data_IF_852645031761
#
_entry.id   IF_852645031761
#
_cell.length_a   1.000
_cell.length_b   1.000
_cell.length_c   1.000
_cell.angle_alpha   90.00
_cell.angle_beta   90.00
_cell.angle_gamma   90.00
#
_symmetry.space_group_name_H-M   'P 1'
#
loop_
_entity.id
_entity.type
_entity.pdbx_description
1 polymer ?
#
# COMPACT_ATOMS: atom_id res chain seq x y z
N UNK A 1 11.43 30.17 -25.88
CA UNK A 1 12.08 28.79 -25.82
C UNK A 1 12.92 28.22 -24.81
N UNK A 2 12.38 28.52 -23.62
CA UNK A 2 13.42 27.94 -22.54
C UNK A 2 12.11 27.48 -21.42
N UNK A 3 11.27 27.00 -21.71
CA UNK A 3 10.05 26.79 -20.65
C UNK A 3 9.33 24.88 -20.51
N UNK A 4 10.70 23.88 -21.01
CA UNK A 4 10.79 22.64 -20.98
C UNK A 4 11.44 22.18 -19.91
N UNK A 5 12.63 22.49 -19.79
CA UNK A 5 13.43 21.73 -18.80
C UNK A 5 13.01 21.57 -17.59
N UNK A 6 12.31 22.65 -16.72
CA UNK A 6 11.96 22.26 -15.15
C UNK A 6 10.78 21.59 -15.09
N UNK A 7 10.60 20.60 -15.87
CA UNK A 7 9.72 19.41 -15.57
C UNK A 7 10.28 18.42 -14.95
N UNK A 8 11.16 17.59 -15.71
CA UNK A 8 12.31 16.57 -14.99
C UNK A 8 13.41 17.51 -13.66
N UNK A 9 12.94 18.30 -13.80
CA UNK A 9 13.70 18.44 -12.55
C UNK A 9 13.48 18.24 -11.34
N UNK A 10 11.68 18.30 -10.41
CA UNK A 10 11.14 18.00 -9.59
C UNK A 10 11.00 16.56 -9.38
N UNK A 11 11.06 16.08 -10.72
CA UNK A 11 10.70 14.36 -10.18
C UNK A 11 11.98 14.02 -9.93
N UNK A 12 13.15 14.13 -9.98
CA UNK A 12 14.95 13.67 -9.55
C UNK A 12 14.98 14.32 -8.20
N UNK A 13 14.29 15.64 -8.32
CA UNK A 13 15.18 15.60 -6.39
C UNK A 13 13.67 15.47 -5.20
N UNK A 14 12.75 14.76 -6.18
CA UNK A 14 11.73 14.28 -5.27
C UNK A 14 12.46 13.14 -4.47
N UNK A 15 12.89 11.94 -5.90
CA UNK A 15 13.55 10.99 -6.03
C UNK A 15 14.46 10.85 -5.31
N UNK A 16 15.86 12.07 -5.44
CA UNK A 16 16.08 12.36 -4.37
C UNK A 16 16.20 12.07 -2.95
N UNK A 17 15.32 12.97 -2.41
CA UNK A 17 14.80 13.23 -1.04
C UNK A 17 14.47 12.06 -0.28
N UNK A 18 13.59 11.46 -1.13
CA UNK A 18 13.07 9.88 -1.07
C UNK A 18 14.40 8.77 -0.67
N UNK A 19 15.29 8.97 -1.50
CA UNK A 19 16.60 8.10 -1.36
C UNK A 19 17.30 8.22 -0.10
N UNK A 20 17.53 9.57 0.46
CA UNK A 20 17.99 10.45 1.62
C UNK A 20 16.83 9.54 2.61
N UNK A 21 16.02 9.98 2.43
CA UNK A 21 15.05 9.59 3.98
C UNK A 21 15.11 7.86 3.97
N UNK A 22 14.90 7.55 2.84
CA UNK A 22 14.97 5.74 3.07
C UNK A 22 16.09 5.06 3.80
N UNK A 23 17.40 5.91 3.45
CA UNK A 23 19.09 5.22 4.01
C UNK A 23 18.95 5.92 5.07
N UNK A 24 18.28 6.82 5.54
CA UNK A 24 18.58 7.29 7.23
C UNK A 24 17.29 5.95 7.98
N UNK A 25 16.62 6.01 7.62
CA UNK A 25 15.53 5.21 7.99
C UNK A 25 15.85 3.45 8.40
N UNK A 26 16.46 3.07 7.30
CA UNK A 26 16.60 1.83 7.39
C UNK A 26 18.13 1.81 7.96
N UNK A 27 18.97 2.82 8.38
CA UNK A 27 20.09 2.88 9.31
C UNK A 27 19.10 3.59 10.51
N UNK A 28 18.33 3.12 10.59
CA UNK A 28 17.44 3.40 11.92
C UNK A 28 17.29 4.89 12.68
N UNK A 29 18.71 5.91 12.41
CA UNK A 29 18.65 7.05 12.36
C UNK A 29 16.72 8.18 12.41
N UNK A 30 16.22 7.62 13.01
CA UNK A 30 14.67 8.12 13.32
C UNK A 30 14.92 9.62 13.18
N UNK A 31 15.85 10.23 14.09
CA UNK A 31 16.21 12.01 14.06
C UNK A 31 16.70 12.19 13.04
N UNK A 32 17.57 11.71 12.18
CA UNK A 32 17.94 12.24 10.73
C UNK A 32 17.02 12.17 10.32
N UNK A 33 16.10 11.34 10.25
CA UNK A 33 14.92 10.78 9.01
C UNK A 33 13.50 12.44 9.08
N UNK A 34 13.41 12.50 10.51
CA UNK A 34 12.78 13.50 10.37
C UNK A 34 13.24 14.80 10.48
N UNK A 35 14.57 15.35 10.49
CA UNK A 35 14.87 16.67 10.35
C UNK A 35 15.34 16.30 8.69
N UNK A 36 15.07 15.89 8.09
CA UNK A 36 15.41 15.56 6.52
C UNK A 36 13.65 15.99 6.03
N UNK A 37 12.58 15.14 7.05
CA UNK A 37 11.32 15.45 6.34
C UNK A 37 10.59 17.27 6.96
N UNK A 38 11.14 17.84 7.88
CA UNK A 38 10.96 19.23 8.36
C UNK A 38 11.98 19.96 6.94
N UNK A 39 13.29 19.65 6.58
CA UNK A 39 13.86 20.11 5.83
C UNK A 39 13.21 19.97 4.46
N UNK A 40 12.46 19.12 3.90
CA UNK A 40 11.98 18.62 2.70
C UNK A 40 10.93 19.27 2.36
N UNK A 41 9.89 19.40 3.62
CA UNK A 41 8.37 20.18 3.87
C UNK A 41 8.70 21.45 3.87
N UNK A 42 10.02 22.55 4.81
CA UNK A 42 10.35 23.90 3.79
C UNK A 42 10.69 24.42 2.69
N UNK A 43 11.23 23.50 1.93
CA UNK A 43 11.79 22.95 0.71
C UNK A 43 11.14 22.90 -0.61
N UNK A 44 9.63 22.68 -0.10
CA UNK A 44 8.23 22.30 -0.57
C UNK A 44 8.66 21.15 -1.88
N UNK A 45 9.49 19.95 -1.05
CA UNK A 45 9.59 19.15 -2.04
C UNK A 45 8.67 18.45 -2.73
N UNK A 46 7.98 17.79 -1.57
CA UNK A 46 6.43 17.51 -1.59
C UNK A 46 5.41 18.50 -1.57
N UNK A 47 5.43 18.60 -3.02
CA UNK A 47 4.03 19.85 -4.00
C UNK A 47 2.69 18.61 -3.05
N UNK A 48 1.67 19.90 -3.10
CA UNK A 48 0.15 19.55 -3.28
C UNK A 48 -0.48 17.98 -3.80
N UNK A 49 0.69 17.58 -4.82
CA UNK A 49 0.06 16.10 -5.71
C UNK A 49 1.10 15.11 -4.93
N UNK A 50 1.69 15.25 -3.99
CA UNK A 50 2.21 14.55 -2.90
C UNK A 50 2.16 13.96 -1.56
N UNK A 51 0.93 14.90 -1.42
CA UNK A 51 0.72 15.08 0.34
C UNK A 51 0.34 13.53 0.99
N UNK A 52 -0.03 12.52 0.45
CA UNK A 52 -0.26 11.09 0.76
C UNK A 52 0.45 10.64 1.17
N UNK A 53 1.63 10.87 0.23
CA UNK A 53 3.11 10.38 0.28
C UNK A 53 3.90 10.71 1.37
N UNK A 54 3.69 12.02 1.82
CA UNK A 54 4.40 12.76 2.74
C UNK A 54 3.83 12.25 4.38
N UNK A 55 2.33 12.09 3.77
CA UNK A 55 1.75 11.86 5.69
C UNK A 55 2.24 10.71 5.73
N UNK A 56 2.03 9.29 4.70
CA UNK A 56 2.36 8.09 5.14
C UNK A 56 3.32 7.73 5.17
N UNK A 57 4.82 8.98 4.91
CA UNK A 57 6.29 8.78 5.32
C UNK A 57 6.56 9.19 6.59
N UNK A 58 5.68 10.32 6.64
CA UNK A 58 5.74 11.43 8.16
C UNK A 58 5.21 9.72 9.25
N UNK A 59 4.09 9.27 9.03
CA UNK A 59 2.95 8.56 10.12
C UNK A 59 4.30 7.22 10.45
N UNK A 60 5.52 7.10 9.74
CA UNK A 60 6.21 5.76 9.57
C UNK A 60 7.31 6.49 10.34
N UNK A 61 7.81 7.74 10.19
CA UNK A 61 8.96 7.70 11.14
C UNK A 61 9.09 8.56 12.47
N UNK A 62 7.60 8.80 12.46
CA UNK A 62 6.97 9.10 13.82
C UNK A 62 6.69 8.08 14.84
N UNK A 63 6.27 7.13 14.46
CA UNK A 63 6.57 5.69 14.42
C UNK A 63 6.89 4.98 15.41
N UNK A 64 8.30 4.98 14.18
CA UNK A 64 9.58 4.32 14.93
C UNK A 64 10.74 5.24 15.60
N UNK A 65 9.97 6.44 15.75
CA UNK A 65 10.72 7.59 16.74
C UNK A 65 9.92 7.97 17.92
N UNK A 66 9.13 7.05 18.13
CA UNK A 66 8.30 6.70 19.48
C UNK A 66 7.36 7.84 19.98
N UNK A 67 7.12 8.71 18.80
CA UNK A 67 6.19 9.52 18.67
C UNK A 67 4.65 9.16 18.18
N UNK A 68 3.86 8.21 19.23
CA UNK A 68 2.73 7.58 18.68
C UNK A 68 1.21 8.90 18.13
N UNK A 69 1.22 9.81 18.94
CA UNK A 69 0.49 10.66 18.74
C UNK A 69 0.63 11.80 17.11
N UNK A 70 1.80 12.18 17.27
CA UNK A 70 2.15 12.14 15.40
C UNK A 70 2.15 10.89 14.64
N UNK A 71 2.44 10.59 14.67
CA UNK A 71 2.33 9.02 14.25
C UNK A 71 0.89 9.17 13.73
N UNK A 72 0.19 8.90 14.37
CA UNK A 72 -1.73 8.75 14.45
C UNK A 72 -1.99 9.89 13.68
N UNK A 73 -1.64 11.00 13.65
CA UNK A 73 -2.14 12.49 12.93
C UNK A 73 -2.12 12.26 11.34
N UNK A 74 -0.69 12.34 11.15
CA UNK A 74 0.12 11.58 9.99
C UNK A 74 -1.04 10.89 9.08
N UNK A 75 -1.10 9.63 10.05
CA UNK A 75 -1.67 8.38 9.01
C UNK A 75 -3.20 8.38 8.94
N UNK A 76 -3.70 9.68 9.94
CA UNK A 76 -5.72 9.87 9.44
C UNK A 76 -5.37 10.70 8.78
N UNK A 77 -4.01 11.50 8.13
CA UNK A 77 -4.32 12.66 7.20
C UNK A 77 -3.92 12.02 5.97
N UNK A 78 -3.37 10.63 5.70
CA UNK A 78 -3.22 9.99 4.84
C UNK A 78 -4.44 9.66 4.46
N UNK A 79 -4.92 8.61 5.18
CA UNK A 79 -6.04 8.17 5.11
C UNK A 79 -7.19 8.92 4.54
N UNK A 80 -7.59 9.83 5.09
CA UNK A 80 -8.52 11.53 4.79
C UNK A 80 -8.28 11.56 3.36
N UNK A 81 -7.03 12.23 2.88
CA UNK A 81 -6.25 12.39 1.57
C UNK A 81 -6.75 11.35 0.39
N UNK A 82 -6.74 9.80 0.61
CA UNK A 82 -6.55 8.91 0.01
C UNK A 82 -8.18 8.72 -0.50
N UNK A 83 -9.28 8.39 0.45
CA UNK A 83 -10.31 8.32 0.58
C UNK A 83 -10.84 9.49 -0.13
N UNK A 84 -10.39 10.67 -0.26
CA UNK A 84 -11.26 12.02 -0.93
C UNK A 84 -10.54 12.02 -2.22
N UNK A 85 -9.48 11.25 -2.67
CA UNK A 85 -8.79 11.20 -4.26
C UNK A 85 -9.46 9.93 -4.78
N UNK A 86 -9.80 9.05 -3.98
CA UNK A 86 -10.23 7.68 -4.74
C UNK A 86 -11.92 8.04 -4.80
N UNK A 87 -12.69 8.88 -4.32
CA UNK A 87 -14.56 9.91 -4.67
C UNK A 87 -13.75 10.75 -5.82
N UNK A 88 -12.80 11.23 -5.92
CA UNK A 88 -12.88 12.40 -6.85
C UNK A 88 -12.29 11.40 -8.70
N UNK A 89 -11.35 10.54 -7.83
CA UNK A 89 -11.29 9.58 -9.44
C UNK A 89 -12.59 8.88 -9.86
N UNK A 90 -13.54 8.21 -8.97
CA UNK A 90 -14.53 7.63 -9.59
C UNK A 90 -15.68 8.52 -10.19
N UNK A 91 -15.63 9.39 -9.49
CA UNK A 91 -16.49 11.40 -9.88
C UNK A 91 -16.02 11.54 -11.64
N UNK A 92 -14.93 11.55 -11.35
CA UNK A 92 -14.11 12.62 -12.65
C UNK A 92 -13.91 11.34 -14.20
N UNK A 93 -14.03 9.81 -13.79
CA UNK A 93 -13.74 9.04 -14.51
C UNK A 93 -12.13 9.02 -15.22
N UNK A 94 -12.41 8.10 -16.25
CA UNK A 94 -11.03 8.44 -16.98
C UNK A 94 -10.24 9.82 -17.72
N UNK A 95 -11.24 10.44 -18.10
CA UNK A 95 -11.05 11.90 -18.41
C UNK A 95 -10.00 12.75 -17.84
N UNK A 96 -9.97 12.65 -16.13
CA UNK A 96 -8.58 13.10 -15.66
C UNK A 96 -7.67 12.70 -15.28
N UNK A 97 -7.64 11.19 -16.26
CA UNK A 97 -6.09 10.64 -16.08
C UNK A 97 -5.49 10.11 -17.86
N UNK A 98 -6.41 10.65 -18.77
CA UNK A 98 -5.76 10.70 -19.91
C UNK A 98 -4.46 11.74 -19.91
N UNK A 99 -4.28 12.54 -19.61
CA UNK A 99 -3.26 13.45 -18.74
C UNK A 99 -2.15 12.94 -18.58
N UNK A 100 -0.51 13.64 -18.56
CA UNK A 100 0.20 13.31 -17.92
C UNK A 100 0.57 12.76 -16.38
N UNK A 101 0.83 11.43 -16.34
CA UNK A 101 1.18 11.22 -14.89
C UNK A 101 1.58 11.92 -14.23
N UNK A 102 2.62 12.21 -14.18
CA UNK A 102 4.17 13.02 -13.74
C UNK A 102 3.24 14.26 -13.28
N UNK A 103 1.37 14.64 -13.51
CA UNK A 103 0.47 15.76 -13.28
C UNK A 103 -0.46 15.46 -12.10
N UNK A 104 -0.57 13.77 -12.26
CA UNK A 104 -1.42 13.55 -11.41
C UNK A 104 -0.88 13.21 -9.39
N UNK A 105 -2.51 13.39 -8.80
CA UNK A 105 -1.99 13.15 -7.63
C UNK A 105 -1.55 12.02 -7.33
N UNK A 106 -0.82 12.04 -6.41
CA UNK A 106 -0.63 10.35 -5.96
C UNK A 106 -1.87 10.18 -4.98
N UNK A 107 -2.52 9.40 -5.10
CA UNK A 107 -3.78 8.44 -5.07
C UNK A 107 -3.23 7.71 -3.76
N UNK A 108 -2.27 7.35 -3.21
CA UNK A 108 -2.53 6.02 -2.42
C UNK A 108 -2.16 4.82 -3.19
N UNK A 109 -1.80 3.74 -2.49
CA UNK A 109 -2.09 2.47 -2.80
C UNK A 109 -3.37 2.14 -2.09
N UNK A 110 -3.98 0.86 -2.28
CA UNK A 110 -4.97 0.35 -1.86
C UNK A 110 -4.50 -0.74 -0.13
N UNK A 111 -2.87 -0.99 -0.35
CA UNK A 111 -2.63 -1.69 0.88
C UNK A 111 -1.68 -0.83 1.35
N UNK A 112 -1.16 0.27 1.20
CA UNK A 112 -0.90 1.57 2.31
C UNK A 112 -1.96 1.94 2.90
N UNK A 113 -3.56 2.42 2.23
CA UNK A 113 -4.36 2.54 2.60
C UNK A 113 -5.03 1.52 3.70
N UNK A 114 -5.11 0.34 3.38
CA UNK A 114 -4.99 -1.19 4.79
C UNK A 114 -3.76 -0.79 5.63
N UNK A 115 -2.65 -0.68 5.59
CA UNK A 115 -2.03 -1.10 6.45
C UNK A 115 -1.55 0.24 7.46
N UNK A 116 -1.80 1.46 7.05
CA UNK A 116 -1.64 2.29 7.81
C UNK A 116 -2.89 2.87 9.22
N UNK A 117 -3.61 1.30 9.14
CA UNK A 117 -4.44 1.12 10.42
C UNK A 117 -3.54 0.15 11.40
N UNK A 118 -2.83 -0.92 10.63
CA UNK A 118 -2.33 -1.48 11.53
C UNK A 118 -1.08 -0.97 12.36
N UNK A 119 -0.62 -0.10 11.89
CA UNK A 119 0.65 1.36 13.16
C UNK A 119 -0.21 1.88 13.76
N UNK A 120 -1.42 2.40 13.30
CA UNK A 120 -2.23 3.19 13.77
C UNK A 120 -2.90 2.48 15.57
N UNK A 121 -3.13 1.23 15.00
CA UNK A 121 -3.61 0.23 16.23
C UNK A 121 -2.25 0.38 17.25
N UNK A 122 -1.07 0.15 16.58
CA UNK A 122 0.32 -0.20 17.52
C UNK A 122 0.14 1.20 17.39
N UNK A 123 0.28 2.05 17.48
CA UNK A 123 0.25 3.91 18.03
C UNK A 123 -0.28 3.67 19.03
N UNK A 124 -1.60 3.27 19.18
CA UNK A 124 -2.44 2.84 20.31
C UNK A 124 -2.42 2.40 21.11
N UNK A 125 -2.20 1.11 20.74
CA UNK A 125 -2.15 0.04 21.80
C UNK A 125 -0.29 0.50 22.93
N UNK A 126 0.18 1.08 22.53
CA UNK A 126 1.61 1.87 22.73
C UNK A 126 1.10 2.94 23.82
N UNK A 127 0.52 4.12 23.09
CA UNK A 127 -0.61 5.02 24.41
C UNK A 127 -1.24 4.36 25.02
N UNK A 128 -1.56 3.26 25.18
CA UNK A 128 -2.52 1.97 26.27
C UNK A 128 -4.16 2.65 26.03
N UNK A 129 -4.37 3.19 24.80
CA UNK A 129 -5.74 3.69 24.16
C UNK A 129 -6.56 2.43 23.69
N UNK A 130 -6.67 1.64 24.29
CA UNK A 130 -7.34 0.35 24.14
C UNK A 130 -8.47 0.49 22.57
N UNK A 131 -9.55 1.37 23.31
CA UNK A 131 -10.54 1.41 22.45
C UNK A 131 -10.30 1.83 20.94
N UNK A 132 -9.39 2.85 20.85
CA UNK A 132 -8.98 3.85 19.84
C UNK A 132 -8.38 2.59 18.64
N UNK A 133 -7.34 1.79 19.57
CA UNK A 133 -6.86 0.73 18.70
C UNK A 133 -7.53 -0.39 18.08
N UNK A 134 -8.69 -0.72 19.37
CA UNK A 134 -10.08 -2.11 18.08
C UNK A 134 -10.44 -1.38 16.97
N UNK A 135 -10.76 0.41 17.00
CA UNK A 135 -11.46 0.79 16.03
C UNK A 135 -10.79 0.42 14.61
N UNK A 136 -9.11 0.73 15.20
CA UNK A 136 -8.24 1.13 13.55
C UNK A 136 -8.06 -0.64 13.30
N UNK A 137 -7.93 -1.62 13.60
CA UNK A 137 -8.09 -3.35 13.48
C UNK A 137 -9.46 -3.53 12.62
N UNK A 138 -10.83 -3.12 13.58
CA UNK A 138 -11.60 -3.37 12.60
C UNK A 138 -12.05 -2.18 11.55
N UNK A 139 -11.34 -1.48 11.08
CA UNK A 139 -11.12 0.02 10.09
C UNK A 139 -10.49 -1.08 9.13
N UNK A 140 -9.13 -1.94 9.49
CA UNK A 140 -8.36 -2.85 9.16
C UNK A 140 -9.00 -3.82 7.86
N UNK A 141 -10.28 -4.74 8.60
CA UNK A 141 -10.85 -5.51 8.65
C UNK A 141 -12.18 -4.87 7.28
N UNK A 142 -12.74 -4.15 7.76
CA UNK A 142 -13.54 -3.58 6.69
C UNK A 142 -12.72 -2.88 5.48
N UNK A 143 -11.50 -2.44 5.58
CA UNK A 143 -11.01 -1.82 4.38
C UNK A 143 -10.79 -2.91 3.85
N UNK A 144 -10.18 -4.18 4.09
CA UNK A 144 -10.05 -5.40 3.21
C UNK A 144 -11.00 -6.12 2.26
N UNK A 145 -12.15 -6.52 3.06
CA UNK A 145 -13.21 -6.39 2.74
C UNK A 145 -13.77 -5.82 1.53
N UNK A 146 -13.99 -4.01 1.53
CA UNK A 146 -14.13 -3.48 0.82
C UNK A 146 -13.14 -3.15 -0.38
N UNK A 147 -12.19 -3.99 -0.21
CA UNK A 147 -11.14 -4.03 -1.61
C UNK A 147 -11.22 -4.51 -2.82
N UNK A 148 -11.92 -5.18 -2.85
CA UNK A 148 -12.19 -5.54 -4.22
C UNK A 148 -13.11 -4.97 -4.43
N UNK A 149 -15.11 -4.34 -4.11
CA UNK A 149 -16.00 -3.63 -4.37
C UNK A 149 -15.14 -2.53 -4.87
N UNK A 150 -13.90 -1.46 -4.07
CA UNK A 150 -13.36 -0.53 -4.45
C UNK A 150 -12.61 -0.49 -6.02
N UNK A 151 -12.18 -1.58 -6.48
CA UNK A 151 -11.60 -1.20 -7.47
C UNK A 151 -12.23 -2.21 -8.34
N UNK A 152 -13.52 -2.71 -8.52
CA UNK A 152 -14.33 -3.09 -9.56
C UNK A 152 -15.14 -1.74 -9.40
N UNK A 153 -15.63 -0.49 -8.93
CA UNK A 153 -16.19 0.50 -8.87
C UNK A 153 -15.01 1.47 -9.72
N UNK A 154 -13.73 1.24 -9.52
CA UNK A 154 -12.95 2.33 -10.45
C UNK A 154 -13.33 2.37 -11.57
N UNK A 155 -13.27 0.13 -12.24
CA UNK A 155 -13.34 0.04 -13.38
C UNK A 155 -13.92 0.36 -13.78
N UNK A 156 -15.59 0.17 -13.33
CA UNK A 156 -17.40 0.65 -13.71
C UNK A 156 -17.13 2.14 -13.72
N UNK A 157 -16.71 2.48 -13.14
CA UNK A 157 -16.04 4.37 -13.23
C UNK A 157 -16.02 4.67 -14.26
N UNK A 158 -14.45 4.17 -15.06
CA UNK A 158 -14.12 4.26 -15.81
C UNK A 158 -14.47 4.21 -17.46
N UNK A 159 -15.08 2.30 -17.61
CA UNK A 159 -15.85 1.86 -18.34
C UNK A 159 -17.01 2.92 -18.82
N UNK A 160 -17.86 3.50 -17.65
CA UNK A 160 -18.79 4.83 -18.33
C UNK A 160 -18.43 5.99 -18.36
N UNK A 161 -17.20 6.38 -18.27
CA UNK A 161 -16.71 7.66 -18.93
C UNK A 161 -15.95 7.84 -19.93
N UNK A 162 -15.46 6.21 -20.49
CA UNK A 162 -14.52 5.70 -21.81
C UNK A 162 -15.84 6.17 -23.07
N UNK A 163 -15.79 7.23 -23.34
CA UNK A 163 -16.85 7.34 -24.62
C UNK A 163 -15.90 6.77 -26.03
N UNK A 164 -15.01 6.44 -25.86
CA UNK A 164 -14.16 5.88 -26.89
C UNK A 164 -14.73 4.55 -27.56
N UNK A 165 -14.96 3.87 -26.25
CA UNK A 165 -15.61 2.16 -26.08
C UNK A 165 -14.13 0.97 -26.16
N UNK A 166 -12.68 1.75 -26.42
CA UNK A 166 -11.75 1.21 -26.91
C UNK A 166 -10.94 0.11 -25.71
N UNK A 167 -11.12 0.51 -24.48
CA UNK A 167 -10.64 0.48 -23.44
C UNK A 167 -11.18 -1.16 -22.94
N UNK A 168 -10.73 -2.23 -22.25
CA UNK A 168 -11.31 -3.30 -21.42
C UNK A 168 -10.98 -3.13 -20.43
N UNK A 169 -12.30 -2.33 -19.38
CA UNK A 169 -12.22 -1.79 -17.70
C UNK A 169 -12.36 -2.95 -17.09
N UNK A 170 -11.59 -4.24 -16.96
CA UNK A 170 -11.70 -5.36 -16.29
C UNK A 170 -10.72 -5.54 -15.37
N UNK A 171 -10.99 -5.83 -13.88
CA UNK A 171 -10.43 -6.19 -13.02
C UNK A 171 -10.00 -8.08 -12.66
N UNK A 172 -8.72 -7.77 -12.03
CA UNK A 172 -8.91 -9.72 -11.66
C UNK A 172 -9.05 -9.72 -10.53
N UNK A 173 -9.65 -11.27 -10.11
CA UNK A 173 -10.19 -11.22 -8.85
C UNK A 173 -9.07 -11.16 -8.02
N UNK A 174 -9.48 -10.54 -6.39
CA UNK A 174 -8.86 -10.43 -4.90
C UNK A 174 -8.75 -11.76 -4.30
N UNK A 175 -7.82 -12.79 -4.47
CA UNK A 175 -7.60 -14.01 -3.31
C UNK A 175 -7.64 -13.57 -2.12
N UNK A 176 -7.65 -12.36 -1.40
CA UNK A 176 -7.07 -11.92 -0.27
C UNK A 176 -8.74 -11.57 0.39
N UNK A 177 -9.20 -11.92 1.39
CA UNK A 177 -10.44 -11.56 1.91
C UNK A 177 -10.64 -11.06 3.09
N UNK A 178 -9.39 -11.62 3.76
CA UNK A 178 -9.33 -11.40 5.16
C UNK A 178 -7.77 -11.07 5.74
N UNK A 179 -7.59 -10.31 6.74
CA UNK A 179 -5.92 -9.76 6.85
C UNK A 179 -5.48 -10.78 8.47
N UNK A 180 -4.92 -10.99 8.60
CA UNK A 180 -4.31 -12.00 9.26
C UNK A 180 -3.61 -11.00 10.86
N UNK A 181 -3.12 -9.96 10.58
CA UNK A 181 -2.44 -9.09 11.35
C UNK A 181 -3.97 -8.47 11.62
N UNK A 182 -4.83 -8.18 10.79
CA UNK A 182 -5.60 -7.05 12.30
C UNK A 182 -6.86 -7.89 12.94
N UNK A 183 -6.92 -9.64 12.39
CA UNK A 183 -7.46 -10.85 13.52
C UNK A 183 -6.75 -10.74 14.65
N UNK A 184 -5.38 -10.75 14.54
CA UNK A 184 -4.51 -11.02 15.58
C UNK A 184 -4.12 -10.27 16.91
N UNK A 185 -4.47 -9.01 16.25
CA UNK A 185 -4.45 -7.67 17.09
C UNK A 185 -5.72 -7.37 17.79
N UNK A 186 -6.90 -7.95 17.00
CA UNK A 186 -8.53 -7.78 17.74
C UNK A 186 -8.58 -8.77 18.29
N UNK A 187 -8.27 -10.00 18.40
CA UNK A 187 -8.00 -10.83 19.53
C UNK A 187 -7.27 -10.55 20.97
N UNK A 188 -6.26 -9.92 21.05
CA UNK A 188 -5.48 -9.34 22.06
C UNK A 188 -6.15 -8.51 22.62
N UNK A 189 -7.17 -7.28 21.77
CA UNK A 189 -7.19 -6.20 22.00
C UNK A 189 -8.82 -6.26 23.11
N UNK A 190 -9.66 -7.35 22.15
CA UNK A 190 -10.86 -7.77 23.00
C UNK A 190 -10.69 -8.61 24.00
N UNK A 191 -9.80 -9.59 24.19
CA UNK A 191 -9.79 -10.52 25.49
C UNK A 191 -8.86 -9.24 26.50
N UNK A 192 -7.97 -8.00 26.03
CA UNK A 192 -7.86 -6.74 27.19
C UNK A 192 -8.85 -6.48 27.26
N UNK A 193 -9.75 -5.52 26.90
CA UNK A 193 -11.03 -5.32 27.34
C UNK A 193 -11.50 -6.16 28.23
N UNK A 194 -11.57 -8.05 28.02
CA UNK A 194 -12.89 -8.59 28.60
C UNK A 194 -13.64 -9.12 27.99
N UNK A 195 -14.36 -8.84 26.76
CA UNK A 195 -14.64 -9.44 25.92
C UNK A 195 -14.20 -10.78 24.92
N UNK A 196 -13.87 -11.81 25.95
CA UNK A 196 -13.77 -12.89 25.87
C UNK A 196 -14.55 -13.65 24.58
N UNK A 197 -16.04 -13.13 24.32
CA UNK A 197 -16.61 -14.07 23.20
C UNK A 197 -15.86 -13.41 21.65
N UNK A 198 -15.73 -12.03 21.34
CA UNK A 198 -15.38 -11.87 20.54
C UNK A 198 -13.76 -11.76 19.84
N UNK A 199 -12.77 -12.18 21.45
CA UNK A 199 -11.58 -12.59 21.30
C UNK A 199 -11.77 -13.63 20.60
N UNK A 200 -12.87 -15.10 21.37
CA UNK A 200 -12.73 -16.22 20.74
C UNK A 200 -13.12 -16.16 18.98
N UNK A 201 -13.96 -15.15 18.65
CA UNK A 201 -14.51 -14.78 16.98
C UNK A 201 -13.35 -15.03 16.41
N UNK A 202 -12.57 -13.81 17.21
CA UNK A 202 -11.28 -13.43 16.01
C UNK A 202 -10.31 -13.96 15.89
N UNK A 203 -9.83 -14.46 17.19
CA UNK A 203 -8.88 -15.68 17.02
C UNK A 203 -9.55 -16.76 15.99
N UNK A 204 -10.81 -17.45 15.46
CA UNK A 204 -11.14 -18.04 14.67
C UNK A 204 -10.98 -17.89 13.19
N UNK A 205 -11.43 -16.36 13.19
CA UNK A 205 -11.32 -15.88 11.95
C UNK A 205 -9.77 -15.44 11.30
N UNK A 206 -8.60 -15.36 12.41
CA UNK A 206 -7.22 -15.54 12.14
C UNK A 206 -7.04 -16.79 11.73
N UNK A 207 -7.39 -17.86 12.32
CA UNK A 207 -6.70 -19.40 11.80
C UNK A 207 -7.10 -19.46 10.65
N UNK A 208 -8.54 -19.09 9.94
CA UNK A 208 -9.33 -18.88 8.56
C UNK A 208 -8.11 -17.93 7.78
N UNK A 209 -7.61 -16.69 8.35
CA UNK A 209 -7.71 -16.06 7.14
C UNK A 209 -5.54 -16.49 7.15
N UNK A 210 -5.23 -16.86 8.01
CA UNK A 210 -4.09 -17.57 7.78
C UNK A 210 -4.21 -18.75 6.57
N UNK A 211 -4.84 -19.98 7.29
CA UNK A 211 -5.38 -20.69 6.06
C UNK A 211 -5.28 -20.23 4.38
N UNK A 212 -6.29 -19.24 4.57
CA UNK A 212 -6.50 -18.37 2.83
C UNK A 212 -5.21 -18.23 2.80
N UNK A 213 -4.72 -17.64 3.05
CA UNK A 213 -3.26 -16.73 3.25
C UNK A 213 -1.87 -17.71 2.97
N UNK A 214 -1.79 -19.03 2.90
CA UNK A 214 -0.65 -20.47 3.02
C UNK A 214 -0.54 -20.18 1.90
N UNK A 215 -0.52 -19.87 0.86
CA UNK A 215 -0.14 -19.47 -0.45
C UNK A 215 1.04 -18.53 -0.66
N UNK A 216 0.37 -17.72 0.07
CA UNK A 216 1.47 -16.39 0.32
C UNK A 216 2.67 -16.09 1.16
N UNK A 217 2.34 -17.14 1.86
CA UNK A 217 3.28 -17.22 3.42
C UNK A 217 3.61 -18.88 3.53
N UNK A 218 4.50 -19.39 2.44
CA UNK A 218 4.90 -20.67 2.60
C UNK A 218 6.15 -20.78 3.40
N UNK A 219 6.99 -20.30 4.14
CA UNK A 219 7.27 -20.51 5.40
C UNK A 219 6.76 -20.35 6.68
N UNK A 220 5.39 -19.89 6.70
CA UNK A 220 4.97 -20.52 7.86
C UNK A 220 5.33 -21.47 8.84
N UNK A 221 5.99 -21.82 9.74
CA UNK A 221 5.23 -23.55 10.72
C UNK A 221 3.75 -23.50 10.87
N UNK A 222 4.19 -24.64 10.12
CA UNK A 222 2.70 -24.98 10.37
C UNK A 222 2.33 -26.04 11.61
N UNK A 223 2.88 -25.72 12.68
CA UNK A 223 3.01 -26.29 14.05
C UNK A 223 3.05 -25.04 14.72
N UNK A 224 1.81 -24.64 14.31
CA UNK A 224 0.89 -23.90 15.07
C UNK A 224 1.09 -23.60 16.49
N UNK A 225 1.55 -22.04 16.47
CA UNK A 225 1.43 -20.96 17.39
C UNK A 225 0.24 -21.88 18.12
N UNK A 226 0.27 -21.70 19.44
CA UNK A 226 -1.23 -22.25 20.45
C UNK A 226 -1.80 -20.63 20.78
N UNK A 227 -2.79 -19.99 19.43
CA UNK A 227 -3.28 -18.71 19.41
C UNK A 227 -4.35 -18.59 20.40
N UNK A 228 -4.59 -19.98 21.22
CA UNK A 228 -5.42 -19.73 22.75
C UNK A 228 -4.60 -18.63 23.27
N UNK A 229 -3.67 -18.70 23.84
CA UNK A 229 -3.04 -17.84 24.76
C UNK A 229 -3.37 -16.28 23.94
N UNK A 230 -3.86 -15.93 23.32
CA UNK A 230 -3.98 -14.40 22.73
C UNK A 230 -5.63 -14.36 23.60
N UNK A 231 -6.42 -15.29 24.16
CA UNK A 231 -7.22 -14.63 24.53
C UNK A 231 -6.95 -15.15 26.28
N UNK A 232 -6.20 -14.79 26.52
CA UNK A 232 -5.56 -15.36 27.82
C UNK A 232 -4.84 -14.02 28.72
N UNK A 233 -5.21 -12.75 28.32
CA UNK A 233 -4.16 -11.64 28.54
C UNK A 233 -3.24 -11.51 30.60
N UNK A 234 -3.77 -12.46 31.20
CA UNK A 234 -3.38 -12.43 32.37
C UNK A 234 -2.03 -13.81 32.01
N UNK A 235 -1.83 -14.65 31.07
CA UNK A 235 -0.62 -15.45 30.29
C UNK A 235 0.35 -14.94 29.45
N UNK A 236 0.27 -13.62 29.32
CA UNK A 236 1.48 -12.91 29.05
C UNK A 236 1.43 -11.54 29.19
N UNK A 237 3.08 -10.92 29.72
CA UNK A 237 2.90 -9.20 29.87
C UNK A 237 3.39 -8.55 28.70
N UNK A 238 4.05 -9.26 27.91
CA UNK A 238 5.12 -8.75 26.57
C UNK A 238 4.36 -9.59 25.09
N UNK A 239 4.58 -8.26 24.37
CA UNK A 239 3.79 -8.78 23.20
C UNK A 239 4.98 -7.95 21.78
N UNK A 240 5.85 -8.81 21.25
CA UNK A 240 7.00 -8.79 20.34
C UNK A 240 6.27 -8.72 19.02
N UNK A 241 6.41 -7.26 18.41
CA UNK A 241 5.61 -7.42 16.89
C UNK A 241 7.31 -7.03 16.31
N UNK A 242 7.28 -7.65 14.86
CA UNK A 242 8.60 -7.41 14.05
C UNK A 242 8.29 -7.12 13.17
N UNK A 243 8.65 -5.90 12.38
CA UNK A 243 8.43 -5.77 10.98
C UNK A 243 9.82 -6.27 10.04
N UNK A 244 10.19 -6.57 9.52
CA UNK A 244 11.28 -7.17 8.25
C UNK A 244 10.95 -6.95 7.11
N UNK A 245 11.84 -6.89 6.00
CA UNK A 245 11.96 -6.60 4.86
C UNK A 245 11.79 -5.07 4.36
N UNK A 246 11.22 -4.99 2.92
CA UNK A 246 10.60 -3.62 2.36
C UNK A 246 9.49 -3.37 1.61
N UNK A 247 8.91 -2.66 1.92
CA UNK A 247 7.60 -2.31 1.11
C UNK A 247 7.69 -2.61 -0.24
N UNK A 248 6.62 -2.86 -1.11
CA UNK A 248 7.32 -2.88 -2.69
C UNK A 248 7.39 -1.47 -3.37
N UNK A 249 7.40 -1.28 -4.20
CA UNK A 249 7.47 -0.36 -4.73
C UNK A 249 7.51 -0.13 -6.69
N UNK A 250 6.92 0.87 -6.97
CA UNK A 250 6.47 0.89 -8.45
C UNK A 250 7.69 1.28 -8.87
N UNK A 251 8.42 0.33 -10.50
CA UNK A 251 8.71 0.81 -11.55
C UNK A 251 7.98 1.21 -12.70
N UNK A 252 8.66 1.90 -13.65
CA UNK A 252 8.40 2.10 -14.66
C UNK A 252 8.79 0.77 -16.09
N UNK A 253 7.43 0.45 -16.59
CA UNK A 253 8.23 -0.21 -17.61
C UNK A 253 7.42 0.32 -18.78
N UNK A 254 8.16 0.07 -19.77
CA UNK A 254 8.23 0.58 -20.99
C UNK A 254 7.47 -0.53 -22.41
N UNK A 255 6.36 -0.78 -22.85
CA UNK A 255 5.73 -1.73 -24.09
C UNK A 255 5.41 -1.05 -25.24
N UNK A 256 6.38 -1.66 -26.63
CA UNK A 256 6.05 -1.22 -27.75
C UNK A 256 5.04 -1.82 -28.32
N UNK A 257 4.00 -1.57 -29.58
CA UNK A 257 3.37 -2.62 -30.30
C UNK A 257 3.17 -1.98 -31.44
N UNK A 258 3.76 -2.87 -32.26
CA UNK A 258 3.70 -2.05 -33.87
C UNK A 258 2.15 -2.87 -34.30
N UNK A 259 1.94 -1.88 -34.75
CA UNK A 259 0.31 -1.66 -35.68
C UNK A 259 1.05 -1.66 -37.37
N UNK A 260 1.15 -2.85 -37.68
CA UNK A 260 1.05 -2.74 -39.27
C UNK A 260 -0.38 -2.15 -39.63
N UNK A 261 0.22 -0.82 -40.66
CA UNK A 261 -1.08 -0.19 -41.45
C UNK A 261 -1.27 -0.83 -42.87
N UNK A 262 -1.99 -1.88 -43.01
CA UNK A 262 -1.81 -2.60 -44.30
C UNK A 262 -2.44 -1.52 -45.35
N UNK A 263 -2.19 -0.38 -45.30
CA UNK A 263 -2.19 0.95 -46.78
C UNK A 263 -1.37 0.69 -47.97
N UNK A 264 -2.08 -0.27 -49.23
CA UNK A 264 -0.74 -0.55 -49.78
C UNK A 264 -0.16 0.15 -49.95
N UNK A 265 0.29 1.75 -49.75
CA UNK A 265 1.01 2.57 -50.77
C UNK A 265 2.14 3.09 -49.59
N UNK A 266 2.04 3.12 -48.27
CA UNK A 266 3.70 3.47 -47.74
C UNK A 266 4.03 2.47 -46.73
N UNK A 267 4.94 1.83 -46.67
CA UNK A 267 5.65 0.65 -45.65
C UNK A 267 5.96 2.11 -44.31
N UNK A 268 5.01 2.04 -43.96
CA UNK A 268 4.78 2.88 -42.60
C UNK A 268 4.75 2.11 -41.61
N UNK A 269 5.61 1.73 -41.13
CA UNK A 269 6.07 0.85 -39.64
C UNK A 269 5.50 2.03 -38.36
N UNK A 270 4.31 1.84 -38.14
CA UNK A 270 4.22 2.91 -36.69
C UNK A 270 4.25 1.68 -35.81
N UNK A 271 4.84 1.90 -34.80
CA UNK A 271 4.54 1.92 -33.22
C UNK A 271 4.67 2.19 -32.30
N UNK A 272 3.07 2.43 -31.10
CA UNK A 272 2.97 2.55 -29.90
C UNK A 272 3.79 2.16 -28.65
N UNK A 273 4.67 3.09 -27.94
CA UNK A 273 5.39 2.84 -27.06
C UNK A 273 4.22 3.93 -26.22
N UNK A 274 4.11 3.02 -25.14
CA UNK A 274 3.30 3.70 -23.50
C UNK A 274 4.42 2.87 -22.37
N UNK A 275 4.44 3.54 -21.42
CA UNK A 275 4.86 3.27 -20.39
C UNK A 275 3.85 3.28 -19.66
N UNK A 276 4.01 1.95 -18.32
CA UNK A 276 3.00 1.80 -17.37
C UNK A 276 3.90 1.29 -16.15
N UNK A 277 3.06 1.80 -14.74
CA UNK A 277 3.89 1.06 -13.74
C UNK A 277 3.75 -0.24 -13.37
N UNK A 278 4.97 -0.98 -12.53
CA UNK A 278 5.01 -2.67 -12.62
C UNK A 278 5.41 -2.50 -11.21
N UNK A 279 4.91 -3.64 -9.93
CA UNK A 279 5.22 -3.99 -8.81
C UNK A 279 6.64 -4.66 -8.73
N UNK A 280 7.46 -3.92 -7.95
CA UNK A 280 8.72 -4.74 -7.57
C UNK A 280 8.51 -5.00 -6.55
N UNK A 281 8.03 -6.36 -6.33
CA UNK A 281 8.41 -6.68 -4.66
C UNK A 281 10.05 -7.02 -4.13
N UNK A 282 10.68 -6.92 -3.04
CA UNK A 282 11.56 -7.62 -2.28
C UNK A 282 11.37 -9.04 -1.89
N UNK A 283 11.90 -10.45 -2.10
CA UNK A 283 12.16 -10.96 -1.17
C UNK A 283 13.21 -11.03 -0.02
N UNK A 284 12.49 -10.88 1.43
CA UNK A 284 12.80 -10.71 2.15
C UNK A 284 13.97 -11.81 2.20
N UNK A 285 14.92 -11.82 3.06
CA UNK A 285 16.14 -12.89 3.18
C UNK A 285 16.33 -13.59 4.61
N UNK A 286 15.48 -12.78 5.21
CA UNK A 286 14.80 -13.12 6.65
C UNK A 286 13.91 -14.20 6.81
N UNK A 287 14.58 -15.39 7.45
CA UNK A 287 13.75 -16.57 7.55
C UNK A 287 13.19 -16.69 8.67
N UNK A 288 13.61 -16.30 9.97
CA UNK A 288 12.88 -16.16 10.80
C UNK A 288 13.68 -15.04 12.05
N UNK A 289 12.76 -14.58 12.95
CA UNK A 289 12.73 -13.46 13.81
C UNK A 289 12.81 -14.87 15.24
N UNK A 290 13.83 -14.42 16.31
CA UNK A 290 14.40 -14.66 17.04
C UNK A 290 13.72 -13.78 18.53
N UNK A 291 13.48 -13.96 19.39
CA UNK A 291 13.70 -13.35 20.61
C UNK A 291 14.33 -14.35 21.61
N UNK A 292 15.19 -13.30 22.21
CA UNK A 292 16.55 -14.33 23.39
C UNK A 292 16.18 -13.52 24.78
N UNK A 293 15.78 -14.01 25.37
CA UNK A 293 15.48 -13.25 26.89
C UNK A 293 16.55 -14.12 27.73
N UNK A 294 17.03 -13.15 28.59
CA UNK A 294 18.34 -13.40 30.00
C UNK A 294 19.36 -14.52 29.34
N UNK A 295 19.68 -14.99 28.14
CA UNK A 295 20.21 -15.85 27.28
C UNK A 295 19.18 -17.28 27.27
N UNK A 296 18.85 -17.44 27.64
CA UNK A 296 18.64 -18.38 28.46
C UNK A 296 17.00 -18.84 27.39
N UNK A 297 15.90 -17.84 27.09
CA UNK A 297 14.84 -18.15 26.63
C UNK A 297 14.83 -17.71 25.27
N UNK A 298 14.59 -18.87 24.31
CA UNK A 298 14.86 -18.79 22.63
C UNK A 298 13.53 -19.12 21.95
N UNK A 299 12.58 -17.88 21.66
CA UNK A 299 11.52 -18.41 20.92
C UNK A 299 11.67 -17.40 19.70
N UNK A 300 10.90 -17.89 18.79
CA UNK A 300 10.70 -17.91 17.28
C UNK A 300 9.77 -16.95 17.31
N UNK A 301 9.39 -15.79 16.65
CA UNK A 301 7.90 -15.36 16.13
C UNK A 301 7.59 -15.86 15.33
N UNK A 302 6.14 -16.05 14.97
CA UNK A 302 5.39 -16.29 13.95
C UNK A 302 5.38 -15.20 12.77
N UNK A 303 5.35 -15.65 11.38
CA UNK A 303 5.10 -14.96 10.46
C UNK A 303 3.18 -14.43 10.75
N UNK A 304 2.71 -13.76 10.84
CA UNK A 304 1.64 -13.56 10.98
C UNK A 304 0.60 -13.05 9.47
N UNK A 305 1.66 -12.21 8.94
CA UNK A 305 0.80 -11.61 7.83
C UNK A 305 2.29 -11.31 6.68
N UNK A 306 2.37 -11.81 5.58
CA UNK A 306 3.38 -11.50 3.94
C UNK A 306 2.56 -9.71 3.59
N UNK A 307 3.19 -8.83 4.19
CA UNK A 307 2.45 -7.38 4.07
C UNK A 307 2.86 -7.13 2.07
N UNK A 308 4.07 -7.81 1.70
CA UNK A 308 4.26 -7.54 0.44
C UNK A 308 3.69 -8.96 -0.30
N UNK A 309 3.94 -9.65 0.00
CA UNK A 309 2.54 -10.71 -0.94
C UNK A 309 0.92 -10.32 -1.39
N UNK A 310 0.64 -9.69 0.14
CA UNK A 310 -0.93 -9.06 -0.03
C UNK A 310 -0.68 -8.12 -0.88
N UNK A 311 0.32 -7.00 -1.06
CA UNK A 311 0.44 -6.01 -2.03
C UNK A 311 0.61 -6.18 -3.26
N UNK A 312 1.26 -7.15 -3.57
CA UNK A 312 1.09 -7.61 -5.12
C UNK A 312 -0.13 -8.52 -5.78
N UNK A 313 -0.88 -9.31 -4.62
CA UNK A 313 -2.22 -9.55 -4.89
C UNK A 313 -3.41 -8.54 -5.41
N UNK A 314 -3.08 -7.11 -4.63
CA UNK A 314 -3.66 -6.39 -4.85
C UNK A 314 -3.59 -5.46 -6.34
N UNK A 315 -2.03 -5.47 -6.38
CA UNK A 315 -1.64 -4.73 -7.51
C UNK A 315 -2.22 -5.74 -8.57
N UNK A 316 -1.84 -7.01 -8.37
CA UNK A 316 -2.84 -7.78 -9.85
C UNK A 316 -4.12 -7.73 -10.23
N UNK A 317 -4.95 -7.30 -8.87
CA UNK A 317 -6.20 -7.04 -9.51
C UNK A 317 -6.54 -5.88 -9.97
N UNK A 318 -5.63 -4.82 -9.66
CA UNK A 318 -5.65 -3.22 -10.43
C UNK A 318 -4.81 -3.48 -11.81
N UNK A 319 -4.15 -4.74 -12.13
CA UNK A 319 -3.42 -4.74 -12.92
C UNK A 319 -3.80 -4.03 -14.85
N UNK A 320 -5.14 -4.65 -14.65
CA UNK A 320 -5.87 -4.48 -15.96
C UNK A 320 -5.82 -3.24 -16.23
N UNK A 321 -6.38 -2.04 -15.41
CA UNK A 321 -7.00 -1.11 -14.87
C UNK A 321 -5.90 0.13 -15.62
N UNK A 322 -5.05 -0.35 -14.81
CA UNK A 322 -3.66 0.45 -15.33
C UNK A 322 -3.18 0.45 -16.28
N UNK A 323 -3.38 -1.09 -17.53
CA UNK A 323 -2.87 -1.28 -18.49
C UNK A 323 -3.81 -0.87 -19.84
N UNK A 324 -4.99 -1.13 -19.38
CA UNK A 324 -5.91 -0.32 -20.35
C UNK A 324 -5.88 1.16 -20.33
N UNK A 325 -5.78 1.66 -19.31
CA UNK A 325 -5.33 3.61 -19.14
C UNK A 325 -4.48 3.68 -20.03
N UNK A 326 -2.86 3.19 -19.62
CA UNK A 326 -1.65 3.35 -20.51
C UNK A 326 -1.74 3.52 -21.51
N UNK A 327 -2.42 2.20 -22.25
CA UNK A 327 -2.45 1.70 -23.90
C UNK A 327 -3.82 3.10 -24.31
N UNK A 328 -4.87 3.61 -23.63
CA UNK A 328 -5.75 4.12 -24.17
C UNK A 328 -5.04 5.62 -24.37
N UNK A 329 -4.48 6.34 -23.58
CA UNK A 329 -3.17 7.33 -23.26
C UNK A 329 -2.36 7.57 -24.76
N UNK A 330 -1.84 6.16 -24.38
CA UNK A 330 -1.34 6.48 -26.25
C UNK A 330 -1.38 6.41 -27.39
N UNK A 331 -2.35 5.76 -27.28
CA UNK A 331 -3.85 5.76 -28.19
C UNK A 331 -4.06 7.24 -28.86
N UNK A 332 -4.92 7.94 -27.76
CA UNK A 332 -4.95 9.50 -27.95
C UNK A 332 -4.31 10.17 -27.75
N UNK A 333 -2.63 10.39 -27.86
CA UNK A 333 -1.84 10.65 -27.98
C UNK A 333 -1.12 10.34 -29.81
N UNK A 334 -0.90 9.12 -29.80
CA UNK A 334 -0.78 9.22 -31.45
C UNK A 334 -2.09 9.73 -32.39
N UNK A 335 -3.22 9.71 -31.94
CA UNK A 335 -4.27 10.08 -32.63
C UNK A 335 -4.17 11.54 -33.40
N UNK A 336 -3.43 12.25 -31.93
CA UNK A 336 -3.30 13.83 -31.84
C UNK A 336 -2.12 14.66 -32.75
N UNK A 337 -1.06 13.77 -32.83
CA UNK A 337 0.03 13.70 -33.39
C UNK A 337 -0.20 13.36 -35.36
N UNK A 338 -1.32 12.89 -35.69
CA UNK A 338 -1.43 12.58 -37.04
C UNK A 338 -2.53 14.10 -37.43
N UNK A 339 -2.49 15.05 -36.64
CA UNK A 339 -3.50 16.33 -37.06
C UNK A 339 -2.56 17.40 -37.00
#
# INVERSE_FOLDING_TARGET
MISIILMGCHSYVLDDAQFDLRHSFTEADYQHSEELLKKFKKKNIYRSKDQVLYNLESGMIYHFSNKFDSSSYYFTNAENEIDQNYTKSVSRGIGAFLTNDNKLVYDGEPYEDLYLNAFKALNFMHLQDWEAALVETRRMTYKMEQLDIKIKGLASAFAKSDSSGKADWKTDDINIQNSALAHYLSTILYAKAGDFDDARIEREKLEIALKEQSTLTPYRNSNTSNFDILQKPSSYNVLLAGFTGRAPYKVQEDARVFIDDYDDEKDNEFYLKFSFPVINTFQSNVRYVRAVINDSVKTTLDLIENMDKVSAEVYKAKQPIIYSRALLRASTKAAGTKL
#
